data_IF_211208192898
#
_entry.id   IF_211208192898
#
_cell.length_a   1.000
_cell.length_b   1.000
_cell.length_c   1.000
_cell.angle_alpha   90.00
_cell.angle_beta   90.00
_cell.angle_gamma   90.00
#
_symmetry.space_group_name_H-M   'P 1'
#
loop_
_entity.id
_entity.type
_entity.pdbx_description
1 polymer ?
#
# COMPACT_ATOMS: atom_id res chain seq x y z
N UNK A 1 -25.36 4.27 -9.04
CA UNK A 1 -27.06 3.73 -9.08
C UNK A 1 -27.51 4.25 -7.83
N UNK A 2 -28.83 4.56 -7.65
CA UNK A 2 -29.41 4.76 -6.17
C UNK A 2 -30.13 4.00 -6.12
N UNK A 3 -30.18 3.85 -4.43
CA UNK A 3 -30.63 2.91 -3.87
C UNK A 3 -32.67 2.42 -4.57
N UNK A 4 -33.25 3.75 -4.65
CA UNK A 4 -34.50 3.99 -5.43
C UNK A 4 -34.20 3.08 -6.79
N UNK A 5 -33.23 3.41 -7.55
CA UNK A 5 -33.46 2.44 -9.00
C UNK A 5 -33.09 1.28 -9.03
N UNK A 6 -32.46 0.94 -7.45
CA UNK A 6 -32.00 -0.71 -7.57
C UNK A 6 -33.50 -1.59 -7.16
N UNK A 7 -34.29 -0.74 -6.73
CA UNK A 7 -35.12 -1.48 -6.26
C UNK A 7 -36.74 -1.32 -7.04
N UNK A 8 -36.44 -0.40 -8.13
CA UNK A 8 -37.24 -0.16 -9.08
C UNK A 8 -37.18 -1.01 -10.41
N UNK A 9 -35.69 -1.54 -10.51
CA UNK A 9 -35.74 -2.42 -11.71
C UNK A 9 -34.84 -3.12 -10.96
N UNK A 10 -35.15 -4.59 -10.18
CA UNK A 10 -34.55 -5.62 -9.63
C UNK A 10 -33.61 -5.89 -10.47
N UNK A 11 -33.78 -5.99 -12.24
CA UNK A 11 -33.35 -6.98 -13.19
C UNK A 11 -31.79 -7.32 -12.94
N UNK A 12 -31.35 -5.86 -12.39
CA UNK A 12 -29.63 -5.53 -13.21
C UNK A 12 -28.84 -4.91 -11.17
N UNK A 13 -29.40 -5.75 -10.08
CA UNK A 13 -28.20 -5.57 -9.72
C UNK A 13 -26.98 -6.62 -9.33
N UNK A 14 -25.92 -6.37 -9.78
CA UNK A 14 -24.72 -6.93 -9.49
C UNK A 14 -24.24 -6.89 -7.91
N UNK A 15 -25.01 -5.95 -7.50
CA UNK A 15 -24.42 -6.32 -5.90
C UNK A 15 -25.60 -6.00 -4.84
N UNK A 16 -25.17 -6.14 -3.89
CA UNK A 16 -26.17 -6.19 -2.53
C UNK A 16 -27.76 -6.77 -2.78
N UNK A 17 -27.62 -8.25 -3.83
CA UNK A 17 -28.40 -8.76 -4.20
C UNK A 17 -29.24 -9.30 -3.02
N UNK A 18 -28.49 -9.70 -2.08
CA UNK A 18 -29.50 -10.59 -0.88
C UNK A 18 -30.11 -9.52 0.00
N UNK A 19 -29.51 -8.43 0.31
CA UNK A 19 -30.14 -6.64 0.79
C UNK A 19 -31.64 -6.58 0.00
N UNK A 20 -31.70 -6.46 -1.24
CA UNK A 20 -32.27 -6.18 -2.27
C UNK A 20 -33.59 -6.84 -2.34
N UNK A 21 -33.63 -8.50 -2.31
CA UNK A 21 -34.17 -9.48 -2.43
C UNK A 21 -35.08 -9.51 -0.97
N UNK A 22 -34.11 -9.37 0.14
CA UNK A 22 -35.06 -9.06 1.30
C UNK A 22 -36.05 -8.24 1.60
N UNK A 23 -35.40 -6.62 1.13
CA UNK A 23 -36.53 -5.60 1.03
C UNK A 23 -37.52 -5.71 0.19
N UNK A 24 -37.20 -6.08 -1.04
CA UNK A 24 -38.77 -6.60 -1.84
C UNK A 24 -39.54 -7.59 -1.38
N UNK A 25 -39.03 -8.59 -0.43
CA UNK A 25 -40.21 -9.72 -0.10
C UNK A 25 -40.68 -9.15 1.10
N UNK A 26 -40.20 -8.08 1.85
CA UNK A 26 -40.49 -7.57 3.32
C UNK A 26 -41.82 -6.11 1.96
N UNK A 27 -41.24 -5.78 1.11
CA UNK A 27 -42.53 -4.92 0.35
C UNK A 27 -43.41 -5.80 -0.15
N UNK A 28 -43.25 -6.64 -0.65
CA UNK A 28 -44.44 -7.85 -0.92
C UNK A 28 -45.05 -8.20 0.25
N UNK A 29 -44.79 -8.44 0.94
CA UNK A 29 -45.11 -8.97 2.38
C UNK A 29 -46.50 -7.86 2.80
N UNK A 30 -45.94 -6.88 3.31
CA UNK A 30 -46.89 -5.29 3.39
C UNK A 30 -47.96 -5.43 2.48
N UNK A 31 -47.58 -5.63 0.78
CA UNK A 31 -48.65 -5.21 -0.01
C UNK A 31 -49.81 -6.62 -0.16
N UNK A 32 -49.47 -8.02 0.39
CA UNK A 32 -50.45 -8.76 0.69
C UNK A 32 -51.32 -8.45 1.71
N UNK A 33 -51.20 -7.96 3.04
CA UNK A 33 -51.78 -7.06 3.70
C UNK A 33 -52.48 -5.98 3.33
N UNK A 34 -52.14 -5.55 2.00
CA UNK A 34 -53.36 -4.65 1.63
C UNK A 34 -52.61 -3.38 2.14
N UNK A 35 -51.20 -2.88 2.49
CA UNK A 35 -50.56 -1.96 2.91
C UNK A 35 -49.90 -1.75 1.59
N UNK A 36 -50.02 -0.39 1.16
CA UNK A 36 -49.14 0.09 0.39
C UNK A 36 -48.42 1.03 0.56
N UNK A 37 -47.12 0.65 -0.17
CA UNK A 37 -45.43 1.12 0.67
C UNK A 37 -45.23 2.43 -0.90
N UNK A 38 -45.22 3.69 -0.33
CA UNK A 38 -44.22 4.88 -0.79
C UNK A 38 -42.66 5.02 -1.16
N UNK A 39 -41.93 5.29 -1.50
CA UNK A 39 -40.89 5.99 -1.33
C UNK A 39 -40.31 7.20 -1.74
N UNK A 40 -40.03 7.90 -0.59
CA UNK A 40 -39.97 9.36 -1.15
C UNK A 40 -38.96 9.54 -0.52
N UNK A 41 -38.17 10.57 -1.64
CA UNK A 41 -36.32 11.05 -1.61
C UNK A 41 -36.94 12.10 -0.74
N UNK A 42 -36.21 12.55 0.35
CA UNK A 42 -35.95 13.56 1.50
C UNK A 42 -34.55 14.80 1.60
N UNK A 43 -34.73 15.86 1.33
CA UNK A 43 -33.52 16.33 1.40
C UNK A 43 -32.67 16.17 2.70
N UNK A 44 -31.40 15.80 2.96
CA UNK A 44 -30.73 15.90 4.26
C UNK A 44 -30.56 17.24 5.16
N UNK A 45 -30.58 17.19 6.01
CA UNK A 45 -30.25 18.59 7.13
C UNK A 45 -30.74 19.55 6.71
N UNK A 46 -31.89 19.55 6.37
CA UNK A 46 -33.13 20.51 6.32
C UNK A 46 -34.07 20.87 7.49
N UNK A 47 -34.17 20.41 8.42
CA UNK A 47 -34.93 20.91 9.64
C UNK A 47 -36.11 19.59 9.64
N UNK A 48 -36.22 19.02 8.86
CA UNK A 48 -37.64 17.74 9.08
C UNK A 48 -37.21 17.09 9.75
N UNK A 49 -37.96 17.42 11.10
CA UNK A 49 -38.19 16.41 11.86
C UNK A 49 -38.02 15.34 12.00
N UNK A 50 -39.14 14.40 11.11
CA UNK A 50 -38.80 13.23 10.69
C UNK A 50 -37.66 12.78 10.32
N UNK A 51 -37.40 13.18 9.30
CA UNK A 51 -36.02 12.71 8.95
C UNK A 51 -34.66 12.39 9.91
N UNK A 52 -34.78 14.21 10.51
CA UNK A 52 -34.08 13.99 11.77
C UNK A 52 -33.50 13.26 12.97
N UNK A 53 -35.37 12.55 13.08
CA UNK A 53 -35.34 11.63 14.18
C UNK A 53 -34.72 9.58 13.62
N UNK A 54 -34.70 9.93 12.38
CA UNK A 54 -34.52 8.79 12.01
C UNK A 54 -33.13 8.54 11.70
N UNK A 55 -31.91 9.76 11.42
CA UNK A 55 -31.29 9.67 11.24
C UNK A 55 -30.11 9.90 12.94
N UNK A 56 -31.09 10.27 13.93
CA UNK A 56 -30.61 10.44 14.96
C UNK A 56 -30.52 9.10 15.65
N UNK A 57 -31.82 8.08 15.62
CA UNK A 57 -32.38 6.93 15.87
C UNK A 57 -31.06 5.95 14.84
N UNK A 58 -30.57 6.25 13.80
CA UNK A 58 -29.52 5.49 13.31
C UNK A 58 -27.93 5.54 13.39
N UNK A 59 -28.01 6.76 14.27
CA UNK A 59 -26.44 7.18 14.73
C UNK A 59 -26.89 6.30 16.49
N UNK A 60 -27.49 6.37 17.09
CA UNK A 60 -27.67 5.82 18.31
C UNK A 60 -27.64 4.14 18.26
N UNK A 61 -28.23 3.30 16.97
CA UNK A 61 -27.81 2.70 16.82
C UNK A 61 -26.42 1.92 16.48
N UNK A 62 -25.55 2.73 16.27
CA UNK A 62 -24.29 2.44 15.98
C UNK A 62 -23.56 2.31 17.41
N UNK A 63 -24.30 2.95 18.33
CA UNK A 63 -23.34 2.74 20.23
C UNK A 63 -24.03 1.54 20.87
N UNK A 64 -25.13 0.34 19.88
CA UNK A 64 -25.50 -0.17 20.45
C UNK A 64 -24.52 -1.51 20.62
N UNK A 65 -24.28 -2.10 21.78
CA UNK A 65 -23.40 -3.48 21.96
C UNK A 65 -23.69 -4.80 20.52
N UNK A 66 -25.14 -4.61 20.36
CA UNK A 66 -25.44 -6.18 19.38
C UNK A 66 -26.07 -5.56 18.26
N UNK A 67 -25.69 -6.21 16.92
CA UNK A 67 -26.27 -5.50 15.47
C UNK A 67 -27.32 -6.81 15.60
N UNK A 68 -29.12 -6.39 15.71
CA UNK A 68 -30.12 -6.65 15.48
C UNK A 68 -30.35 -7.27 14.06
N UNK A 69 -29.58 -7.11 12.82
CA UNK A 69 -29.16 -7.44 11.50
C UNK A 69 -27.76 -7.64 10.90
N UNK A 70 -27.91 -8.38 11.01
CA UNK A 70 -26.46 -8.57 9.94
C UNK A 70 -26.38 -8.78 8.63
N UNK A 71 -26.83 -7.75 8.32
CA UNK A 71 -26.74 -7.92 5.96
C UNK A 71 -24.91 -7.74 5.81
N UNK A 72 -24.83 -8.72 5.12
CA UNK A 72 -23.75 -9.67 4.17
C UNK A 72 -23.20 -8.63 3.39
N UNK A 73 -21.91 -8.39 3.50
CA UNK A 73 -21.39 -7.20 2.68
C UNK A 73 -21.54 -7.77 1.28
N UNK A 74 -21.88 -6.28 0.31
CA UNK A 74 -21.59 -7.01 -1.07
C UNK A 74 -20.52 -7.41 -1.72
N UNK A 75 -20.56 -7.85 -2.82
CA UNK A 75 -19.55 -8.61 -3.44
C UNK A 75 -18.15 -7.29 -3.53
N UNK A 76 -18.27 -6.28 -3.67
CA UNK A 76 -17.26 -5.12 -3.74
C UNK A 76 -17.18 -4.95 -2.60
N UNK A 77 -18.10 -4.82 -1.18
CA UNK A 77 -17.45 -4.64 -0.32
C UNK A 77 -16.91 -5.29 0.75
N UNK A 78 -16.69 -6.82 0.29
CA UNK A 78 -16.01 -8.49 0.28
C UNK A 78 -14.82 -8.14 -0.44
N UNK A 79 -14.22 -7.62 -1.46
CA UNK A 79 -13.33 -7.34 -2.30
C UNK A 79 -12.82 -6.34 -1.72
N UNK A 80 -13.14 -5.78 -1.52
CA UNK A 80 -12.66 -4.21 -0.47
C UNK A 80 -12.02 -4.48 1.06
N UNK A 81 -13.13 -5.62 1.90
CA UNK A 81 -12.30 -6.13 3.07
C UNK A 81 -10.98 -7.15 2.59
N UNK A 82 -11.25 -8.06 1.94
CA UNK A 82 -9.97 -9.03 1.56
C UNK A 82 -8.97 -8.02 1.22
N UNK A 83 -9.09 -6.83 0.41
CA UNK A 83 -7.94 -6.12 0.31
C UNK A 83 -6.68 -5.73 1.13
N UNK A 84 -8.23 -4.85 2.19
CA UNK A 84 -7.86 -4.58 3.15
C UNK A 84 -7.01 -5.79 4.36
N UNK A 85 -7.84 -6.85 4.39
CA UNK A 85 -7.05 -7.71 5.06
C UNK A 85 -5.48 -8.56 4.58
N UNK A 86 -5.40 -8.26 3.28
CA UNK A 86 -4.11 -9.15 2.53
C UNK A 86 -3.23 -7.67 2.96
N UNK A 87 -3.16 -6.88 2.86
CA UNK A 87 -2.24 -5.71 3.40
C UNK A 87 -1.92 -5.36 4.10
N UNK A 88 -2.96 -5.50 5.28
CA UNK A 88 -2.54 -5.94 6.79
C UNK A 88 -1.64 -6.78 7.19
N UNK A 89 -1.68 -8.01 6.38
CA UNK A 89 -0.94 -9.05 6.88
C UNK A 89 0.03 -9.47 6.23
N UNK A 90 0.39 -8.47 4.97
CA UNK A 90 1.37 -8.34 4.27
C UNK A 90 2.56 -7.31 4.97
N UNK A 91 1.61 -6.01 5.88
CA UNK A 91 2.46 -5.32 6.39
C UNK A 91 3.05 -5.87 8.10
N UNK A 92 2.32 -7.05 8.21
CA UNK A 92 2.59 -7.34 9.55
C UNK A 92 3.68 -8.45 9.30
N UNK A 93 3.59 -9.51 8.55
CA UNK A 93 4.58 -10.25 8.02
C UNK A 93 5.94 -9.31 7.68
N UNK A 94 5.81 -8.40 7.26
CA UNK A 94 7.44 -7.78 6.78
C UNK A 94 7.76 -7.01 8.00
N UNK A 95 6.69 -6.56 9.28
CA UNK A 95 7.18 -5.93 10.45
C UNK A 95 8.02 -7.38 11.02
N UNK A 96 7.48 -8.41 11.14
CA UNK A 96 8.38 -9.87 11.62
C UNK A 96 9.22 -10.33 10.71
N UNK A 97 9.92 -10.00 9.85
CA UNK A 97 10.74 -10.10 8.73
C UNK A 97 11.87 -9.45 8.97
N UNK A 98 11.77 -7.66 9.76
CA UNK A 98 12.68 -6.30 9.68
C UNK A 98 13.80 -7.30 10.71
N UNK A 99 13.42 -7.72 11.84
CA UNK A 99 14.55 -8.19 13.09
C UNK A 99 15.57 -9.44 12.30
N UNK A 100 15.42 -10.01 11.64
CA UNK A 100 15.53 -11.32 11.24
C UNK A 100 16.54 -11.41 9.81
N UNK A 101 15.92 -10.08 8.85
CA UNK A 101 16.26 -10.03 7.55
C UNK A 101 17.21 -8.71 7.29
N UNK A 102 17.98 -8.77 6.93
CA UNK A 102 19.16 -7.42 6.83
C UNK A 102 18.36 -6.67 5.67
N UNK A 103 18.31 -7.65 4.55
CA UNK A 103 17.12 -6.98 3.26
C UNK A 103 16.38 -6.36 3.65
N UNK A 104 15.26 -7.12 4.56
CA UNK A 104 14.10 -5.69 4.78
C UNK A 104 14.22 -5.36 6.21
N UNK A 105 15.58 -5.34 6.81
CA UNK A 105 15.85 -3.72 7.77
C UNK A 105 16.51 -2.83 6.77
N UNK A 106 17.29 -2.93 6.04
CA UNK A 106 17.71 -2.09 4.93
C UNK A 106 16.33 -1.53 4.25
N UNK A 107 15.45 -2.44 3.51
CA UNK A 107 14.77 -1.85 3.07
C UNK A 107 13.73 -0.78 3.39
N UNK A 108 13.43 -1.40 4.80
CA UNK A 108 12.70 -0.46 6.09
C UNK A 108 13.05 0.98 6.41
N UNK A 109 14.88 0.99 6.10
CA UNK A 109 15.12 1.94 6.40
C UNK A 109 15.13 2.88 4.96
N UNK A 110 15.59 2.26 3.77
CA UNK A 110 15.93 2.97 3.09
C UNK A 110 14.28 3.56 2.31
N UNK A 111 13.27 3.30 2.97
CA UNK A 111 12.26 3.59 2.09
C UNK A 111 11.32 4.37 2.88
N UNK A 112 11.65 4.93 3.86
CA UNK A 112 10.91 5.51 5.57
C UNK A 112 9.46 4.61 5.58
N UNK A 113 9.49 3.51 5.61
CA UNK A 113 7.96 2.82 5.56
C UNK A 113 7.48 2.82 4.28
N UNK A 114 7.90 2.23 3.14
CA UNK A 114 7.57 1.73 1.29
C UNK A 114 6.89 3.13 1.19
N UNK A 115 7.39 4.62 1.42
CA UNK A 115 7.01 5.66 0.70
C UNK A 115 7.35 5.09 -0.94
N UNK A 116 6.66 5.52 -1.76
CA UNK A 116 6.61 4.83 -3.09
C UNK A 116 7.73 5.77 -3.72
N UNK A 117 8.39 5.10 -4.93
CA UNK A 117 8.82 5.77 -5.64
C UNK A 117 8.05 6.67 -6.44
N UNK A 118 8.42 8.42 -6.34
CA UNK A 118 7.76 9.12 -7.59
C UNK A 118 8.67 9.34 -8.25
N UNK A 119 9.16 8.54 -9.40
CA UNK A 119 10.33 9.17 -10.56
C UNK A 119 9.59 10.92 -10.68
N UNK A 120 10.00 11.81 -10.81
CA UNK A 120 9.67 12.89 -11.82
C UNK A 120 9.88 13.03 -13.05
N UNK A 121 10.35 12.09 -13.52
CA UNK A 121 10.92 11.95 -15.03
C UNK A 121 10.46 10.31 -15.24
N UNK A 122 10.06 10.06 -16.43
CA UNK A 122 10.29 8.39 -16.76
C UNK A 122 11.23 8.24 -16.92
N UNK A 123 11.75 7.30 -16.24
CA UNK A 123 12.97 6.60 -15.72
C UNK A 123 13.39 5.15 -17.05
N UNK A 124 14.71 5.34 -17.66
CA UNK A 124 14.49 3.78 -18.80
C UNK A 124 14.52 2.90 -17.86
N UNK A 125 14.60 1.53 -18.06
CA UNK A 125 14.12 0.20 -17.60
C UNK A 125 15.50 -0.08 -16.73
N UNK A 126 16.94 0.34 -17.20
CA UNK A 126 18.23 -0.07 -16.82
C UNK A 126 18.21 0.98 -15.27
N UNK A 127 17.99 2.19 -15.63
CA UNK A 127 17.59 3.07 -14.11
C UNK A 127 16.47 2.78 -13.27
N UNK A 128 15.25 1.93 -13.48
CA UNK A 128 14.29 1.45 -12.24
C UNK A 128 15.52 0.38 -12.17
N UNK A 129 15.66 -0.54 -12.90
CA UNK A 129 16.37 -1.55 -12.15
C UNK A 129 17.88 -1.58 -11.01
N UNK A 130 18.67 -0.21 -11.30
CA UNK A 130 19.71 0.01 -10.53
C UNK A 130 18.77 1.05 -9.01
N UNK A 131 17.96 1.79 -9.12
CA UNK A 131 17.15 1.68 -8.12
C UNK A 131 16.71 0.98 -7.30
N UNK A 132 15.85 -0.07 -7.98
CA UNK A 132 15.18 -0.97 -7.13
C UNK A 132 16.14 -2.01 -6.35
N UNK A 133 17.21 -2.14 -7.02
CA UNK A 133 18.63 -2.57 -6.15
C UNK A 133 18.96 -1.83 -5.07
N UNK A 134 19.23 -0.98 -5.24
CA UNK A 134 19.94 0.19 -4.09
C UNK A 134 18.78 0.07 -3.09
N UNK A 135 17.59 0.58 -3.57
CA UNK A 135 16.14 0.01 -2.36
C UNK A 135 16.19 -1.07 -1.41
N UNK A 136 16.60 -2.11 -2.02
CA UNK A 136 16.22 -3.62 -1.95
C UNK A 136 17.41 -4.14 -0.67
N UNK A 137 18.36 -2.99 -0.93
CA UNK A 137 19.56 -4.05 -0.35
C UNK A 137 20.39 -4.57 -1.13
N UNK A 138 20.77 -4.59 -2.61
CA UNK A 138 20.99 -5.94 -3.25
C UNK A 138 22.13 -6.69 -2.36
N UNK A 139 22.35 -7.83 -2.24
CA UNK A 139 23.09 -9.00 -2.24
C UNK A 139 23.67 -9.58 -2.86
N UNK A 140 24.96 -9.90 -3.11
CA UNK A 140 25.67 -10.49 -4.85
C UNK A 140 25.16 -11.79 -4.40
N UNK A 141 25.14 -12.86 -5.12
CA UNK A 141 24.91 -14.22 -5.07
C UNK A 141 25.81 -14.87 -4.52
N UNK A 142 26.98 -14.29 -4.40
CA UNK A 142 28.71 -14.63 -3.84
C UNK A 142 28.07 -14.87 -2.19
N UNK A 143 27.87 -13.49 -1.70
CA UNK A 143 27.24 -12.99 -0.16
C UNK A 143 26.50 -14.18 0.02
N UNK A 144 25.60 -14.81 -1.00
CA UNK A 144 24.45 -15.74 -0.19
C UNK A 144 25.29 -17.05 0.03
N UNK A 145 26.67 -17.30 -0.29
CA UNK A 145 27.21 -18.60 -0.34
C UNK A 145 27.45 -18.58 0.82
N UNK A 146 27.41 -19.65 1.73
CA UNK A 146 27.89 -20.15 2.61
C UNK A 146 29.75 -20.19 3.03
N UNK A 147 29.91 -19.38 3.81
CA UNK A 147 31.11 -19.33 3.83
C UNK A 147 32.11 -18.05 3.19
N UNK A 148 31.36 -16.96 2.42
CA UNK A 148 31.98 -15.79 1.60
C UNK A 148 32.17 -14.99 2.93
N UNK A 149 33.62 -15.02 2.72
CA UNK A 149 34.76 -13.73 3.28
C UNK A 149 34.28 -11.82 2.98
N UNK A 150 35.13 -12.09 2.03
CA UNK A 150 34.85 -11.26 0.94
C UNK A 150 35.22 -10.99 -0.45
N UNK A 151 35.21 -10.05 -1.21
CA UNK A 151 35.79 -10.23 -2.72
C UNK A 151 36.45 -9.02 -3.25
N UNK A 152 37.05 -9.00 -3.96
CA UNK A 152 37.59 -7.53 -4.82
C UNK A 152 36.25 -6.36 -5.17
N UNK A 153 36.07 -5.45 -4.97
CA UNK A 153 35.24 -4.70 -5.54
C UNK A 153 35.31 -4.06 -6.81
N UNK A 154 34.41 -4.11 -7.52
CA UNK A 154 34.37 -3.68 -8.96
C UNK A 154 34.90 -2.35 -9.75
N UNK A 155 35.20 -1.96 -8.48
CA UNK A 155 35.53 -0.38 -8.87
C UNK A 155 36.28 0.34 -8.30
N UNK A 156 37.60 -0.44 -7.24
CA UNK A 156 38.50 0.04 -6.60
C UNK A 156 39.46 -0.75 -5.81
N UNK A 157 40.53 -1.34 -5.58
CA UNK A 157 41.58 -2.23 -5.31
C UNK A 157 41.00 -2.73 -3.98
N UNK A 158 39.95 -2.29 -2.55
CA UNK A 158 39.77 -2.75 -1.83
C UNK A 158 38.86 -4.04 -1.72
N UNK A 159 39.23 -4.99 -0.71
CA UNK A 159 38.11 -6.42 -0.85
C UNK A 159 37.05 -6.38 0.53
N UNK A 160 36.00 -6.54 -0.06
CA UNK A 160 35.20 -6.16 1.48
C UNK A 160 33.67 -7.50 1.44
N UNK A 161 33.63 -7.48 2.23
CA UNK A 161 32.39 -8.74 2.54
C UNK A 161 31.24 -8.21 2.36
N UNK A 162 31.19 -6.60 2.11
CA UNK A 162 29.61 -6.16 1.72
C UNK A 162 29.45 -5.09 0.88
N UNK A 163 29.43 -5.87 -0.43
CA UNK A 163 29.71 -4.67 -2.19
C UNK A 163 29.41 -3.80 -1.94
N UNK A 164 27.71 -3.75 -1.58
CA UNK A 164 26.94 -2.66 -1.52
C UNK A 164 27.16 -1.77 -0.53
N UNK A 165 27.58 -1.86 0.56
CA UNK A 165 27.36 -1.19 1.50
C UNK A 165 29.08 -0.32 1.18
N UNK A 166 30.17 -0.84 0.69
CA UNK A 166 31.40 -0.50 0.27
C UNK A 166 31.16 0.50 -0.82
N UNK A 167 30.34 0.04 -1.56
CA UNK A 167 30.23 0.85 -2.89
C UNK A 167 29.21 2.23 -2.22
N UNK A 168 28.64 2.26 -1.55
CA UNK A 168 27.82 3.73 -0.98
C UNK A 168 28.61 4.52 -0.10
N UNK A 169 28.90 4.07 0.70
CA UNK A 169 29.82 4.54 2.02
C UNK A 169 31.68 4.68 1.89
N UNK A 170 32.16 3.61 1.42
CA UNK A 170 33.90 4.08 0.92
C UNK A 170 34.08 4.11 -0.28
N UNK A 171 33.77 3.10 -1.16
CA UNK A 171 34.55 3.20 -2.77
C UNK A 171 34.52 4.75 -3.28
N UNK A 172 35.84 4.92 -3.87
CA UNK A 172 36.26 5.78 -4.66
C UNK A 172 35.36 6.21 -5.80
N UNK A 173 35.24 5.46 -6.26
CA UNK A 173 34.13 5.67 -7.66
C UNK A 173 33.14 6.13 -7.01
N UNK A 174 32.54 6.30 -6.15
CA UNK A 174 31.45 7.22 -5.35
C UNK A 174 31.49 8.37 -5.17
N UNK A 175 32.53 8.65 -4.49
CA UNK A 175 33.02 9.86 -3.42
C UNK A 175 32.08 11.25 -3.97
N UNK A 176 32.22 11.35 -4.94
CA UNK A 176 30.91 12.60 -5.63
C UNK A 176 30.08 12.44 -4.88
N UNK A 177 29.24 11.17 -4.62
CA UNK A 177 27.36 11.21 -4.06
C UNK A 177 27.82 11.50 -2.40
N UNK A 178 28.91 11.47 -2.06
CA UNK A 178 28.56 11.33 -0.44
C UNK A 178 29.45 13.14 -0.24
N UNK A 179 30.07 13.50 -1.21
CA UNK A 179 30.20 15.26 -0.91
C UNK A 179 28.99 15.63 -1.25
N UNK A 180 27.96 15.32 -2.08
CA UNK A 180 26.88 16.15 -2.11
C UNK A 180 25.50 15.74 -0.93
N UNK A 181 25.86 14.77 -0.48
CA UNK A 181 25.01 14.08 0.77
C UNK A 181 25.35 14.23 1.95
N UNK A 182 26.81 14.08 2.25
CA UNK A 182 27.05 14.15 3.49
C UNK A 182 27.45 13.04 4.28
N UNK A 183 28.14 12.50 5.43
CA UNK A 183 28.67 11.52 6.07
C UNK A 183 27.49 10.87 6.87
N UNK A 184 26.60 10.31 6.46
CA UNK A 184 25.18 9.18 6.87
C UNK A 184 25.55 7.99 6.53
N UNK A 185 24.44 7.20 7.26
CA UNK A 185 24.57 5.34 7.28
C UNK A 185 24.14 5.13 5.67
N UNK A 186 24.38 4.03 5.34
CA UNK A 186 24.11 3.37 3.88
C UNK A 186 22.92 3.70 3.09
N UNK A 187 21.84 3.11 4.52
CA UNK A 187 20.63 3.75 4.24
C UNK A 187 19.63 5.29 4.44
N UNK A 188 20.60 5.91 4.90
CA UNK A 188 20.24 7.30 4.86
C UNK A 188 20.90 7.71 3.70
N UNK A 189 21.74 7.94 3.38
CA UNK A 189 22.56 8.06 1.78
C UNK A 189 21.18 8.04 0.82
N UNK A 190 20.60 6.37 0.48
CA UNK A 190 19.82 6.14 -0.20
C UNK A 190 18.60 7.03 -0.11
N UNK A 191 18.08 7.28 1.36
CA UNK A 191 17.35 8.26 1.39
C UNK A 191 17.05 9.78 0.60
N UNK A 192 18.02 10.04 0.90
CA UNK A 192 18.68 11.16 0.33
C UNK A 192 18.90 10.97 -1.33
N UNK A 193 19.48 10.07 -1.84
CA UNK A 193 19.47 9.67 -3.43
C UNK A 193 18.69 9.30 -3.97
N UNK A 194 17.33 9.47 -3.08
CA UNK A 194 15.71 9.07 -3.72
C UNK A 194 15.38 10.85 -4.32
N UNK A 195 15.80 11.61 -3.26
CA UNK A 195 15.79 13.27 -3.24
C UNK A 195 16.51 13.58 -4.61
N UNK A 196 17.90 13.24 -4.43
CA UNK A 196 18.49 13.69 -5.13
C UNK A 196 18.96 12.75 -6.51
N UNK A 197 18.00 12.30 -7.61
CA UNK A 197 17.70 11.68 -8.62
C UNK A 197 18.57 11.51 -9.44
N UNK A 198 18.56 12.68 -10.17
CA UNK A 198 19.36 12.88 -11.29
C UNK A 198 20.98 12.67 -10.67
N UNK A 199 21.51 12.93 -10.27
CA UNK A 199 22.80 12.70 -9.51
C UNK A 199 23.24 11.02 -9.12
N UNK A 200 22.29 10.53 -8.65
CA UNK A 200 22.64 9.33 -8.20
C UNK A 200 22.38 8.48 -9.75
N UNK A 201 21.65 8.88 -10.63
CA UNK A 201 21.40 8.06 -11.95
C UNK A 201 22.56 8.18 -13.04
N UNK A 202 23.38 9.27 -12.43
CA UNK A 202 24.64 9.96 -13.41
C UNK A 202 25.81 9.18 -12.49
N UNK A 203 25.69 8.94 -11.49
CA UNK A 203 27.04 7.89 -10.59
C UNK A 203 26.67 6.58 -11.14
N UNK A 204 25.79 6.18 -11.17
CA UNK A 204 25.22 4.89 -11.15
C UNK A 204 25.60 4.40 -12.63
N UNK A 205 25.02 5.02 -13.40
CA UNK A 205 25.35 5.00 -14.88
C UNK A 205 27.07 4.89 -15.33
N UNK A 206 27.51 5.88 -14.85
CA UNK A 206 29.67 5.93 -14.64
C UNK A 206 30.19 4.57 -14.15
N UNK A 207 29.76 4.02 -12.44
CA UNK A 207 29.93 3.51 -11.92
C UNK A 207 28.80 2.19 -11.44
N UNK A 208 28.22 1.09 -11.87
CA UNK A 208 27.13 0.64 -11.31
C UNK A 208 27.75 -0.04 -10.44
N UNK A 209 26.31 -0.17 -9.27
CA UNK A 209 26.44 -1.13 -8.30
C UNK A 209 26.98 -2.40 -8.49
N UNK A 210 27.27 -2.72 -7.44
CA UNK A 210 27.97 -4.46 -7.87
C UNK A 210 26.86 -5.42 -8.08
N UNK A 211 27.39 -6.67 -8.83
CA UNK A 211 26.30 -7.53 -9.24
C UNK A 211 26.76 -8.88 -8.24
#
# INVERSE_FOLDING_TARGET
MSALQVLRQPRTPMDNVQLTTAILGHIQGLAAQGRRVRFNWVPSHIGVRGNEAADEAAWEATRHPAVALTVLPSIQGAKVLARRAAVCAAEQQYCQLVPTSRQAAWHKQATNNNEPLRPAQQLSRAEEVVLHRLRLGYVTLEELRDGFEERPCEHCPHMTPHPLTHYLLSCPATERLRQCVGPESAAALVRQFQKNLPLLLEVARAAPPPR
#
